data_IF_102963973530
#
_entry.id   IF_102963973530
#
_cell.length_a   1.000
_cell.length_b   1.000
_cell.length_c   1.000
_cell.angle_alpha   90.00
_cell.angle_beta   90.00
_cell.angle_gamma   90.00
#
_symmetry.space_group_name_H-M   'P 1'
#
loop_
_entity.id
_entity.type
_entity.pdbx_description
1 polymer ?
#
# COMPACT_ATOMS: atom_id res chain seq x y z
N UNK A 1 -16.52 6.60 4.12
CA UNK A 1 -15.24 6.53 4.73
C UNK A 1 -14.95 6.75 6.30
N UNK A 2 -14.64 6.41 7.66
CA UNK A 2 -14.52 7.09 8.47
C UNK A 2 -13.68 8.46 8.27
N UNK A 3 -13.94 9.45 9.24
CA UNK A 3 -13.59 10.50 10.01
C UNK A 3 -11.73 10.67 10.01
N UNK A 4 -11.75 9.42 10.63
CA UNK A 4 -10.23 8.84 11.24
C UNK A 4 -9.33 8.35 10.29
N UNK A 5 -10.02 8.06 9.12
CA UNK A 5 -8.58 8.49 8.06
C UNK A 5 -7.82 9.62 7.67
N UNK A 6 -6.61 9.35 7.69
CA UNK A 6 -5.92 10.69 7.63
C UNK A 6 -6.11 11.14 6.21
N UNK A 7 -6.20 12.50 5.93
CA UNK A 7 -6.14 13.27 4.90
C UNK A 7 -7.95 13.49 3.96
N UNK A 8 -8.70 12.96 5.00
CA UNK A 8 -9.67 12.54 4.25
C UNK A 8 -10.81 13.86 5.02
N UNK A 9 -11.17 14.40 4.08
CA UNK A 9 -12.26 15.95 4.11
C UNK A 9 -13.57 15.53 4.16
N UNK A 10 -14.60 15.48 5.31
CA UNK A 10 -16.05 15.42 4.82
C UNK A 10 -16.63 17.40 5.25
N UNK A 11 -17.37 17.00 4.10
CA UNK A 11 -18.12 18.69 3.37
C UNK A 11 -19.28 18.76 4.36
N UNK A 12 -19.81 20.28 3.81
CA UNK A 12 -20.76 20.50 4.51
C UNK A 12 -22.24 20.03 4.01
N UNK A 13 -21.92 19.07 3.24
CA UNK A 13 -22.78 18.51 2.67
C UNK A 13 -23.20 16.72 3.28
N UNK A 14 -21.97 16.92 4.02
CA UNK A 14 -21.65 14.89 4.69
C UNK A 14 -20.99 14.15 3.58
N UNK A 15 -20.69 14.59 2.68
CA UNK A 15 -19.94 13.81 1.61
C UNK A 15 -18.42 14.42 1.38
N UNK A 16 -17.94 12.69 1.39
CA UNK A 16 -16.46 12.56 1.96
C UNK A 16 -15.35 12.90 0.81
N UNK A 17 -13.90 13.87 0.56
CA UNK A 17 -13.52 13.97 -0.38
C UNK A 17 -13.05 12.90 -1.23
N UNK A 18 -13.29 11.16 -1.06
CA UNK A 18 -12.52 10.42 -1.64
C UNK A 18 -14.33 10.46 -2.62
N UNK A 19 -15.22 10.53 -2.27
CA UNK A 19 -16.40 10.57 -3.51
C UNK A 19 -16.53 11.73 -3.95
N UNK A 20 -16.48 12.84 -3.76
CA UNK A 20 -16.22 14.15 -4.72
C UNK A 20 -15.25 13.68 -5.54
N UNK A 21 -14.04 13.22 -4.92
CA UNK A 21 -13.49 12.95 -6.20
C UNK A 21 -13.64 11.63 -7.36
N UNK A 22 -14.25 10.98 -6.83
CA UNK A 22 -15.20 9.75 -7.51
C UNK A 22 -16.20 10.40 -8.51
N UNK A 23 -16.96 11.23 -7.58
CA UNK A 23 -17.71 12.09 -8.65
C UNK A 23 -17.48 12.81 -10.05
N UNK A 24 -16.28 13.94 -9.85
CA UNK A 24 -15.34 14.29 -10.97
C UNK A 24 -14.77 13.59 -11.84
N UNK A 25 -14.69 11.93 -11.73
CA UNK A 25 -14.47 11.18 -12.91
C UNK A 25 -15.09 11.41 -13.86
N UNK A 26 -16.43 11.74 -13.75
CA UNK A 26 -17.35 11.57 -14.59
C UNK A 26 -17.58 12.86 -15.58
N UNK A 27 -16.60 13.78 -15.19
CA UNK A 27 -16.15 14.90 -16.39
C UNK A 27 -15.06 14.74 -16.85
N UNK A 28 -14.11 13.60 -16.81
CA UNK A 28 -12.80 13.19 -17.15
C UNK A 28 -13.23 13.03 -18.95
N UNK A 29 -12.48 13.66 -19.68
CA UNK A 29 -12.30 13.14 -21.17
C UNK A 29 -11.29 12.03 -21.22
N UNK A 30 -11.75 11.00 -21.25
CA UNK A 30 -10.40 9.76 -21.32
C UNK A 30 -9.83 9.45 -22.43
N UNK A 31 -10.66 10.20 -23.46
CA UNK A 31 -9.84 9.84 -24.88
C UNK A 31 -8.94 10.86 -25.30
N UNK A 32 -9.25 12.51 -24.44
CA UNK A 32 -8.06 13.30 -24.85
C UNK A 32 -7.00 12.91 -23.84
N UNK A 33 -7.27 11.95 -22.23
CA UNK A 33 -6.21 11.50 -21.63
C UNK A 33 -5.03 10.21 -22.11
N UNK A 34 -6.37 9.28 -23.27
CA UNK A 34 -5.18 8.90 -23.78
C UNK A 34 -4.45 8.78 -25.12
N UNK A 35 -5.06 10.33 -25.72
CA UNK A 35 -4.19 10.77 -26.64
C UNK A 35 -2.83 11.36 -25.82
N UNK A 36 -3.58 11.95 -24.65
CA UNK A 36 -1.92 12.38 -23.73
C UNK A 36 -1.29 11.66 -23.63
N UNK A 37 -1.63 10.17 -22.95
CA UNK A 37 -0.47 8.86 -22.81
C UNK A 37 0.18 8.45 -23.95
N UNK A 38 -0.51 8.57 -25.12
CA UNK A 38 -0.24 8.30 -26.48
C UNK A 38 1.12 9.17 -26.90
N UNK A 39 1.30 10.20 -26.90
CA UNK A 39 2.13 11.52 -27.11
C UNK A 39 3.41 11.57 -26.53
N UNK A 40 3.19 10.96 -24.99
CA UNK A 40 4.20 10.88 -23.97
C UNK A 40 4.53 9.22 -24.12
N UNK A 41 4.10 8.39 -24.63
CA UNK A 41 5.06 7.08 -24.67
C UNK A 41 5.54 6.79 -26.02
N UNK A 42 5.35 7.81 -27.17
CA UNK A 42 6.07 7.97 -28.08
C UNK A 42 7.75 8.32 -28.29
N UNK A 43 7.91 9.27 -27.63
CA UNK A 43 9.17 10.27 -26.62
C UNK A 43 9.62 9.45 -26.05
N UNK A 44 9.29 8.42 -24.98
CA UNK A 44 10.23 7.33 -24.32
C UNK A 44 10.22 5.73 -25.51
N UNK A 45 9.69 5.66 -26.28
CA UNK A 45 9.69 4.30 -27.47
C UNK A 45 11.42 4.74 -27.36
N UNK A 46 12.04 3.11 -27.52
CA UNK A 46 13.02 2.71 -28.06
C UNK A 46 13.41 2.84 -29.56
N UNK A 47 14.05 4.00 -30.23
CA UNK A 47 13.95 4.48 -31.74
C UNK A 47 14.91 3.32 -32.39
N UNK A 48 15.83 2.87 -31.74
CA UNK A 48 16.29 1.95 -32.24
C UNK A 48 15.84 0.53 -32.03
N UNK A 49 14.87 -0.01 -30.94
CA UNK A 49 14.78 -1.43 -30.25
C UNK A 49 15.67 -2.20 -29.87
N UNK A 50 16.77 -1.48 -29.45
CA UNK A 50 18.17 -1.54 -28.64
C UNK A 50 17.82 -1.94 -26.65
N UNK A 51 16.90 -1.11 -26.39
CA UNK A 51 16.74 -0.86 -24.92
C UNK A 51 15.07 -1.04 -25.07
N UNK A 52 14.34 -1.41 -23.32
CA UNK A 52 13.10 -0.96 -23.08
C UNK A 52 12.82 0.07 -23.25
N UNK A 53 11.42 0.44 -23.23
CA UNK A 53 10.59 1.73 -23.64
C UNK A 53 10.44 2.46 -21.82
N UNK A 54 10.00 1.53 -21.39
CA UNK A 54 9.65 1.69 -19.79
C UNK A 54 9.91 0.71 -18.71
N UNK A 55 9.86 0.84 -17.91
CA UNK A 55 10.34 0.36 -16.39
C UNK A 55 8.57 0.05 -15.72
N UNK A 56 7.74 -1.09 -15.62
CA UNK A 56 6.76 -1.39 -14.81
C UNK A 56 6.82 -2.08 -13.55
N UNK A 57 6.93 -1.78 -12.20
CA UNK A 57 6.43 -2.33 -11.01
C UNK A 57 5.68 -3.12 -10.96
N UNK A 58 6.26 -3.93 -10.67
CA UNK A 58 5.15 -5.44 -10.15
C UNK A 58 5.10 -5.79 -9.18
N UNK A 59 3.77 -6.39 -8.61
CA UNK A 59 4.05 -7.64 -7.38
C UNK A 59 3.46 -8.76 -7.81
N UNK A 60 2.52 -9.10 -8.72
CA UNK A 60 2.08 -10.34 -9.70
C UNK A 60 0.32 -9.77 -9.24
N UNK A 61 0.02 -9.01 -8.56
CA UNK A 61 -1.67 -8.62 -8.25
C UNK A 61 -2.16 -8.68 -9.98
N UNK A 62 -3.54 -8.46 -9.08
CA UNK A 62 -4.72 -7.87 -10.63
C UNK A 62 -3.70 -6.45 -11.22
N UNK A 63 -3.57 -5.64 -10.51
CA UNK A 63 -2.88 -4.20 -11.10
C UNK A 63 -2.25 -4.37 -11.84
N UNK A 64 -1.02 -4.87 -11.43
CA UNK A 64 0.44 -5.40 -12.55
C UNK A 64 0.12 -5.88 -13.78
N UNK A 65 -1.20 -7.55 -13.71
CA UNK A 65 -1.23 -7.29 -15.48
C UNK A 65 -2.21 -6.67 -15.90
N UNK A 66 -2.98 -5.58 -15.45
CA UNK A 66 -4.06 -4.81 -16.05
C UNK A 66 -2.69 -3.66 -16.62
N UNK A 67 -1.23 -3.10 -15.63
CA UNK A 67 -0.36 -2.10 -16.23
C UNK A 67 0.02 -2.81 -17.25
N UNK A 68 0.54 -4.41 -17.29
CA UNK A 68 1.30 -5.24 -18.23
C UNK A 68 0.60 -5.29 -19.47
N UNK A 69 -0.58 -5.80 -19.30
CA UNK A 69 -1.61 -6.19 -20.46
C UNK A 69 -2.21 -4.64 -21.02
N UNK A 70 -1.81 -3.11 -20.41
CA UNK A 70 -2.04 -2.21 -21.03
C UNK A 70 -0.86 -1.54 -22.25
N UNK A 71 0.26 -1.35 -21.65
CA UNK A 71 1.61 -1.30 -21.73
C UNK A 71 1.86 -1.88 -23.07
N UNK A 72 1.45 -3.17 -23.22
CA UNK A 72 1.92 -4.24 -24.35
C UNK A 72 0.78 -3.82 -25.36
N UNK A 73 -0.87 -3.61 -25.10
CA UNK A 73 -1.52 -3.28 -26.24
C UNK A 73 -1.48 -1.64 -26.96
N UNK A 74 -0.51 -1.04 -26.27
CA UNK A 74 -0.03 0.20 -26.35
C UNK A 74 1.25 0.43 -27.56
N UNK A 75 1.64 -1.04 -27.48
CA UNK A 75 2.74 -1.67 -28.65
C UNK A 75 3.79 -1.02 -27.71
N UNK A 76 4.09 -0.97 -26.48
CA UNK A 76 5.66 -0.50 -25.79
C UNK A 76 6.34 -1.94 -25.04
N UNK A 77 7.58 -1.91 -25.04
CA UNK A 77 8.20 -2.90 -24.50
C UNK A 77 9.32 -2.86 -23.23
N UNK A 78 8.14 -3.22 -21.97
CA UNK A 78 8.57 -3.29 -21.15
C UNK A 78 9.63 -4.39 -20.07
N UNK A 79 10.13 -3.38 -19.26
CA UNK A 79 11.28 -4.25 -18.16
C UNK A 79 10.17 -4.17 -17.14
N UNK A 80 9.36 -5.05 -16.85
CA UNK A 80 8.91 -5.37 -15.82
C UNK A 80 9.86 -5.64 -14.23
N UNK A 81 9.62 -5.07 -13.50
CA UNK A 81 10.32 -5.10 -12.03
C UNK A 81 9.70 -5.42 -10.38
N UNK A 82 9.91 -6.60 -10.00
CA UNK A 82 9.73 -6.55 -8.73
C UNK A 82 10.29 -6.56 -7.62
N UNK A 83 10.27 -5.75 -6.64
CA UNK A 83 10.27 -5.95 -5.06
C UNK A 83 10.37 -6.69 -4.89
N UNK A 84 11.21 -7.82 -4.48
CA UNK A 84 10.12 -8.88 -3.64
C UNK A 84 9.92 -9.05 -2.57
N UNK A 85 8.72 -9.13 -2.21
CA UNK A 85 8.25 -8.79 -1.02
C UNK A 85 8.59 -9.55 0.38
N UNK A 86 8.36 -9.35 1.48
CA UNK A 86 8.52 -9.90 2.83
C UNK A 86 8.51 -11.63 2.91
N UNK A 87 7.56 -11.81 2.90
CA UNK A 87 6.69 -13.34 3.12
C UNK A 87 6.35 -13.49 2.24
N UNK A 88 6.52 -13.78 0.81
CA UNK A 88 5.98 -14.35 -0.47
C UNK A 88 4.96 -15.24 -0.20
N UNK A 89 3.64 -15.14 -0.57
CA UNK A 89 2.81 -16.50 -0.38
C UNK A 89 2.43 -17.16 -1.95
N UNK A 90 2.42 -18.44 -2.10
CA UNK A 90 2.34 -19.57 -2.22
C UNK A 90 1.36 -18.97 -3.81
N UNK A 91 0.14 -18.30 -3.89
CA UNK A 91 -0.61 -17.53 -4.63
C UNK A 91 0.20 -16.54 -5.39
N UNK A 92 1.07 -15.47 -4.55
CA UNK A 92 1.38 -14.52 -5.08
C UNK A 92 2.69 -14.63 -6.03
N UNK A 93 3.48 -16.00 -5.42
CA UNK A 93 4.65 -16.58 -6.46
C UNK A 93 3.90 -16.98 -7.64
N UNK A 94 2.75 -17.98 -7.68
CA UNK A 94 2.54 -18.57 -8.89
C UNK A 94 1.67 -17.19 -9.39
N UNK A 95 1.30 -16.31 -9.03
CA UNK A 95 0.84 -15.00 -10.25
C UNK A 95 1.92 -14.12 -10.62
N UNK A 96 3.00 -14.20 -9.66
CA UNK A 96 4.36 -13.91 -10.34
C UNK A 96 5.11 -14.57 -11.84
N UNK A 97 4.84 -15.76 -11.60
CA UNK A 97 5.33 -16.67 -12.44
C UNK A 97 4.18 -16.59 -14.12
N UNK A 98 2.83 -16.40 -13.67
CA UNK A 98 2.08 -15.73 -14.63
C UNK A 98 2.12 -14.77 -15.20
N UNK A 99 2.67 -13.79 -14.44
CA UNK A 99 2.87 -12.22 -15.35
C UNK A 99 4.13 -12.71 -16.30
N UNK A 100 5.23 -13.34 -16.02
CA UNK A 100 6.33 -14.14 -16.75
C UNK A 100 5.80 -14.37 -18.40
N UNK A 101 4.49 -15.55 -18.05
CA UNK A 101 3.78 -15.64 -19.39
C UNK A 101 3.19 -15.24 -20.30
N UNK A 102 2.94 -13.54 -19.82
CA UNK A 102 2.40 -12.50 -20.98
C UNK A 102 3.44 -11.97 -21.76
N UNK A 103 4.68 -12.40 -21.69
CA UNK A 103 5.66 -12.05 -23.17
C UNK A 103 6.47 -10.80 -22.75
N UNK A 104 7.00 -11.02 -21.15
CA UNK A 104 7.80 -9.82 -20.87
C UNK A 104 8.91 -10.11 -20.41
N UNK A 105 10.13 -9.30 -20.16
CA UNK A 105 11.44 -9.42 -19.32
C UNK A 105 10.69 -8.89 -17.90
N UNK A 106 11.62 -9.73 -17.12
CA UNK A 106 11.14 -9.43 -15.78
C UNK A 106 12.75 -9.64 -14.72
N UNK A 107 12.71 -8.63 -13.81
CA UNK A 107 13.63 -9.03 -13.11
C UNK A 107 13.21 -8.85 -11.78
N UNK A 108 13.29 -10.07 -10.94
CA UNK A 108 13.38 -9.72 -9.46
C UNK A 108 14.37 -9.35 -8.63
N UNK A 109 13.99 -8.83 -7.62
CA UNK A 109 15.48 -7.93 -6.97
C UNK A 109 15.06 -8.25 -5.63
N UNK A 110 15.89 -9.15 -4.52
CA UNK A 110 15.27 -9.70 -2.96
C UNK A 110 16.17 -8.53 -2.18
N UNK A 111 16.07 -7.85 -1.08
CA UNK A 111 16.91 -6.96 -0.32
C UNK A 111 17.19 -7.94 0.89
N UNK A 112 18.60 -7.81 1.33
CA UNK A 112 19.10 -8.81 2.24
C UNK A 112 18.17 -9.37 3.07
N UNK A 113 17.34 -10.90 3.33
CA UNK A 113 16.46 -10.95 4.25
C UNK A 113 16.46 -11.11 5.24
N UNK A 114 18.16 -10.83 6.13
CA UNK A 114 18.35 -11.24 7.37
C UNK A 114 18.34 -9.53 7.60
N UNK A 115 18.82 -8.87 6.88
CA UNK A 115 18.38 -7.44 7.22
C UNK A 115 16.49 -6.44 7.27
N UNK A 116 16.25 -7.67 6.42
CA UNK A 116 14.57 -7.25 6.29
C UNK A 116 13.91 -7.56 7.53
N UNK A 117 14.15 -8.95 7.87
CA UNK A 117 13.53 -8.86 8.93
C UNK A 117 13.40 -8.42 10.34
N UNK A 118 14.52 -8.01 10.21
CA UNK A 118 15.38 -6.60 11.36
C UNK A 118 14.70 -5.68 10.84
N UNK A 119 14.21 -4.87 10.56
CA UNK A 119 13.56 -3.70 9.81
C UNK A 119 12.09 -4.47 9.45
N UNK A 120 11.63 -5.37 9.41
CA UNK A 120 10.02 -5.51 9.78
C UNK A 120 9.72 -5.58 11.42
N UNK A 121 10.66 -6.23 12.18
CA UNK A 121 10.59 -5.91 13.17
C UNK A 121 11.01 -4.64 13.82
N UNK A 122 11.73 -3.83 14.04
CA UNK A 122 12.07 -2.53 14.45
C UNK A 122 10.61 -1.20 14.04
N UNK A 123 10.25 -2.10 12.78
CA UNK A 123 9.22 -0.77 12.04
C UNK A 123 8.17 -1.24 12.89
N UNK A 124 7.43 -2.77 13.43
CA UNK A 124 6.15 -2.82 13.76
C UNK A 124 6.66 -2.37 15.43
N UNK A 125 7.49 -2.38 15.81
CA UNK A 125 7.70 -2.15 17.36
C UNK A 125 7.65 -0.38 17.26
N UNK A 126 8.41 0.22 16.80
CA UNK A 126 8.00 1.78 16.48
C UNK A 126 7.67 2.34 16.38
N UNK A 127 6.82 2.07 14.52
CA UNK A 127 6.04 3.06 14.06
C UNK A 127 4.35 1.45 13.84
N UNK A 128 4.31 0.84 14.52
CA UNK A 128 3.35 -0.31 14.46
C UNK A 128 3.02 -0.63 12.83
N UNK A 129 4.19 -0.77 11.97
CA UNK A 129 3.99 -1.09 10.69
C UNK A 129 5.31 -2.22 10.06
N UNK A 130 4.85 -3.44 10.08
CA UNK A 130 5.50 -4.31 9.59
C UNK A 130 6.25 -4.45 8.12
N UNK A 131 5.07 -3.61 7.14
CA UNK A 131 5.50 -3.92 5.90
C UNK A 131 6.69 -2.66 5.47
N UNK A 132 6.75 -1.29 6.56
CA UNK A 132 7.85 -0.21 5.46
C UNK A 132 8.73 -0.89 5.04
N UNK A 133 9.78 -1.96 5.33
CA UNK A 133 10.66 -2.00 4.22
C UNK A 133 9.85 -2.45 3.31
N UNK A 134 9.17 -3.26 2.61
CA UNK A 134 8.31 -3.39 1.62
C UNK A 134 7.77 -2.05 0.89
N UNK A 135 7.52 -1.03 1.83
CA UNK A 135 7.04 0.29 1.20
C UNK A 135 7.65 1.16 0.42
N UNK A 136 9.15 0.51 1.27
CA UNK A 136 10.34 1.54 0.54
C UNK A 136 10.48 0.94 -0.44
N UNK A 137 10.97 -0.33 -0.37
CA UNK A 137 11.82 -1.45 -1.66
C UNK A 137 10.51 -1.12 -2.47
N UNK A 138 9.55 -1.20 -2.46
CA UNK A 138 8.32 -0.83 -4.20
C UNK A 138 8.95 0.41 -5.05
N UNK A 139 9.13 1.08 -4.14
CA UNK A 139 9.60 2.25 -4.49
C UNK A 139 11.27 2.84 -5.28
N UNK A 140 11.92 2.28 -4.46
CA UNK A 140 13.44 2.69 -4.60
C UNK A 140 14.24 1.72 -5.96
N UNK A 141 13.40 -0.01 -5.85
CA UNK A 141 14.16 -0.62 -6.22
C UNK A 141 13.91 -0.61 -7.89
N UNK A 142 12.62 -0.76 -8.81
CA UNK A 142 12.50 -0.24 -9.61
C UNK A 142 13.32 1.17 -10.45
N UNK A 143 13.42 2.29 -9.17
CA UNK A 143 13.82 3.46 -9.78
C UNK A 143 15.51 3.28 -9.77
N UNK A 144 15.67 2.24 -8.90
CA UNK A 144 17.76 1.70 -9.10
C UNK A 144 17.20 1.02 -10.82
N UNK A 145 16.70 0.25 -11.07
CA UNK A 145 16.76 -0.20 -11.89
C UNK A 145 16.40 0.35 -13.64
N UNK A 146 15.46 1.70 -13.02
CA UNK A 146 15.59 2.02 -14.42
C UNK A 146 16.75 3.37 -14.97
N UNK A 147 17.40 3.60 -13.20
CA UNK A 147 18.17 4.21 -13.93
C UNK A 147 19.92 3.39 -14.51
N UNK A 148 19.86 2.07 -13.65
CA UNK A 148 20.76 1.04 -14.42
C UNK A 148 20.94 0.94 -15.57
N UNK A 149 19.42 0.96 -16.18
CA UNK A 149 19.10 0.00 -17.42
C UNK A 149 19.19 0.80 -18.43
N UNK A 150 19.08 2.80 -18.04
CA UNK A 150 19.18 3.62 -18.81
C UNK A 150 17.55 3.81 -19.32
N UNK A 151 16.37 3.75 -18.63
CA UNK A 151 15.03 3.80 -19.21
C UNK A 151 14.56 4.72 -18.19
N UNK A 152 14.30 5.91 -19.17
CA UNK A 152 14.08 7.36 -18.76
C UNK A 152 12.39 7.13 -17.81
N UNK A 153 11.45 6.33 -18.54
CA UNK A 153 9.66 6.08 -17.94
C UNK A 153 9.31 5.07 -17.03
N UNK A 154 8.98 5.35 -16.01
CA UNK A 154 8.15 4.27 -15.30
C UNK A 154 6.44 4.32 -15.02
N UNK A 155 6.02 3.06 -15.14
CA UNK A 155 4.71 3.16 -15.45
C UNK A 155 3.94 2.69 -13.72
N UNK A 156 3.89 3.54 -13.11
CA UNK A 156 3.04 2.94 -11.82
C UNK A 156 1.58 2.69 -12.29
N UNK A 157 0.87 2.04 -10.91
CA UNK A 157 -0.34 1.78 -10.78
C UNK A 157 -1.07 2.95 -11.02
N UNK A 158 -1.85 2.77 -9.97
CA UNK A 158 -2.58 4.04 -9.49
C UNK A 158 -2.37 4.96 -8.57
N UNK A 159 -2.86 6.25 -8.76
CA UNK A 159 -2.73 7.24 -7.36
C UNK A 159 -3.45 6.76 -6.32
N UNK A 160 -2.71 6.34 -5.22
CA UNK A 160 -3.77 5.73 -4.01
C UNK A 160 -4.77 7.43 -3.23
N UNK A 161 -4.07 8.18 -3.86
CA UNK A 161 -5.06 9.15 -2.79
C UNK A 161 -5.73 9.50 -3.64
N UNK A 162 -6.00 9.19 -4.85
CA UNK A 162 -7.26 8.93 -5.72
C UNK A 162 -8.67 8.39 -5.52
N UNK A 163 -8.08 7.03 -5.29
CA UNK A 163 -8.79 5.81 -5.11
C UNK A 163 -9.33 5.64 -3.79
N UNK A 164 -8.61 5.91 -3.03
CA UNK A 164 -9.03 6.36 -0.94
C UNK A 164 -9.30 7.36 -0.36
N UNK A 165 -8.84 8.62 -1.42
CA UNK A 165 -9.05 10.33 -0.74
C UNK A 165 -8.05 10.62 -0.27
N UNK A 166 -7.48 11.77 -1.05
CA UNK A 166 -6.30 12.48 -0.21
C UNK A 166 -6.41 13.95 -0.47
N UNK A 167 -5.71 14.27 0.23
CA UNK A 167 -5.41 16.26 -0.55
C UNK A 167 -5.80 16.24 -1.96
N UNK A 168 -6.74 17.34 -2.05
CA UNK A 168 -7.46 17.62 -3.78
C UNK A 168 -6.78 18.39 -4.73
N UNK A 169 -5.00 18.43 -4.54
CA UNK A 169 -3.98 18.39 -5.36
C UNK A 169 -3.45 17.21 -5.69
N UNK A 170 -3.48 16.29 -4.95
CA UNK A 170 -2.75 14.46 -5.54
C UNK A 170 -4.17 14.03 -6.35
N UNK A 171 -4.78 14.41 -6.77
CA UNK A 171 -6.50 13.69 -7.74
C UNK A 171 -5.44 14.08 -8.85
N UNK A 172 -5.27 15.34 -8.99
CA UNK A 172 -4.48 16.09 -10.08
C UNK A 172 -3.27 15.75 -10.89
N UNK A 173 -2.21 15.18 -9.71
CA UNK A 173 -1.24 14.77 -9.98
C UNK A 173 -0.82 13.56 -11.11
N UNK A 174 -0.41 13.46 -12.18
CA UNK A 174 -0.06 12.13 -13.41
C UNK A 174 1.07 11.95 -12.82
N UNK A 175 2.33 12.32 -12.00
CA UNK A 175 3.85 11.89 -11.87
C UNK A 175 4.05 11.57 -10.41
N UNK A 176 4.44 10.61 -10.30
CA UNK A 176 5.47 10.02 -8.91
C UNK A 176 6.81 10.71 -8.80
N UNK A 177 6.46 11.65 -7.80
CA UNK A 177 8.30 12.38 -7.19
C UNK A 177 8.45 11.65 -5.85
N UNK A 178 10.07 11.98 -5.83
CA UNK A 178 10.71 11.65 -4.41
C UNK A 178 9.84 12.41 -3.10
N UNK A 179 9.33 13.15 -3.45
CA UNK A 179 8.01 13.98 -2.46
C UNK A 179 6.97 13.26 -2.42
N UNK A 180 6.53 12.86 -3.43
CA UNK A 180 5.39 11.87 -3.37
C UNK A 180 5.51 10.51 -2.24
N UNK A 181 6.39 10.04 -2.79
CA UNK A 181 7.11 8.89 -2.04
C UNK A 181 7.24 8.91 -0.16
N UNK A 182 7.58 10.22 -0.05
CA UNK A 182 8.12 10.55 1.38
C UNK A 182 7.12 11.15 2.45
N UNK A 183 5.90 11.72 1.70
CA UNK A 183 4.30 12.11 2.14
C UNK A 183 3.53 10.75 2.30
N UNK A 184 3.30 10.46 0.86
CA UNK A 184 2.21 9.40 0.51
C UNK A 184 2.72 7.62 0.52
N UNK A 185 4.48 7.73 0.23
CA UNK A 185 4.30 6.17 0.21
C UNK A 185 4.15 4.93 1.68
N UNK A 186 3.53 5.31 2.40
CA UNK A 186 3.43 4.74 3.67
C UNK A 186 4.21 4.83 4.67
N UNK A 187 5.60 5.60 4.63
CA UNK A 187 6.50 5.63 5.36
C UNK A 187 6.21 5.90 6.66
N UNK A 188 5.08 6.71 7.09
CA UNK A 188 4.86 7.03 8.49
C UNK A 188 5.77 8.01 9.66
N UNK A 189 6.66 8.78 8.60
CA UNK A 189 7.79 9.55 9.05
C UNK A 189 8.94 8.48 9.18
N UNK A 190 8.93 8.06 9.38
CA UNK A 190 10.35 6.94 9.56
C UNK A 190 11.64 7.17 8.42
N UNK A 191 12.39 7.30 8.28
CA UNK A 191 13.44 7.44 7.18
C UNK A 191 14.72 6.18 6.81
N UNK A 192 14.92 6.16 5.92
CA UNK A 192 16.47 5.02 6.22
C UNK A 192 17.70 5.56 6.37
N UNK A 193 17.61 6.73 6.73
CA UNK A 193 19.08 7.38 7.25
C UNK A 193 18.05 6.88 8.88
N UNK A 194 17.11 7.04 9.44
CA UNK A 194 16.85 6.86 11.06
C UNK A 194 17.54 5.30 11.27
N UNK A 195 17.80 4.70 10.18
CA UNK A 195 18.54 2.69 10.29
C UNK A 195 19.42 3.19 10.72
N UNK A 196 20.60 3.95 10.16
CA UNK A 196 21.52 3.79 10.40
C UNK A 196 22.10 4.02 11.84
N UNK A 197 23.29 3.47 11.96
CA UNK A 197 23.78 2.97 13.30
C UNK A 197 22.42 2.44 14.18
N UNK A 198 21.52 1.84 13.97
CA UNK A 198 20.98 0.62 14.80
C UNK A 198 21.82 -0.32 14.57
N UNK A 199 21.62 -1.50 15.46
CA UNK A 199 22.68 -2.78 15.85
C UNK A 199 22.63 -3.72 14.36
N UNK A 200 23.20 -4.02 13.41
CA UNK A 200 23.26 -4.25 12.37
C UNK A 200 22.49 -3.59 11.16
N UNK A 201 22.39 -2.15 11.31
CA UNK A 201 22.05 -1.98 10.03
C UNK A 201 23.28 -0.57 9.57
N UNK A 202 24.31 -1.41 8.74
CA UNK A 202 25.28 -0.33 8.55
C UNK A 202 24.77 -0.05 6.80
N UNK A 203 25.16 1.14 6.35
CA UNK A 203 24.46 1.88 5.07
C UNK A 203 25.14 0.88 3.80
N UNK A 204 25.98 0.02 4.12
CA UNK A 204 25.79 -0.74 3.32
C UNK A 204 24.79 -1.97 2.89
N UNK A 205 24.09 -1.86 4.16
CA UNK A 205 23.17 -3.14 4.00
C UNK A 205 21.33 -2.29 4.02
N UNK A 206 21.62 -1.09 3.22
CA UNK A 206 20.55 -0.10 3.19
C UNK A 206 20.11 0.20 1.82
N UNK A 207 21.35 -0.49 1.10
CA UNK A 207 21.43 0.06 -0.51
C UNK A 207 20.24 0.13 -1.22
N UNK A 208 19.58 -1.34 -1.15
CA UNK A 208 18.15 -1.52 -1.35
C UNK A 208 17.23 -0.33 -0.96
N UNK A 209 16.97 -0.15 -0.06
CA UNK A 209 16.40 1.22 0.63
C UNK A 209 16.48 2.52 0.62
N UNK A 210 17.52 2.80 -0.02
CA UNK A 210 18.05 4.20 -0.53
C UNK A 210 17.57 4.44 -2.17
N UNK A 211 16.77 5.88 -2.10
CA UNK A 211 16.41 5.72 -3.70
C UNK A 211 17.58 6.43 -4.39
N UNK A 212 17.10 6.37 -5.29
CA UNK A 212 18.29 7.24 -6.52
C UNK A 212 18.76 8.55 -6.20
N UNK A 213 19.76 8.45 -6.40
CA UNK A 213 20.28 10.09 -6.57
C UNK A 213 19.68 11.21 -7.24
N UNK A 214 19.38 12.21 -6.72
CA UNK A 214 18.74 13.37 -7.35
C UNK A 214 19.50 13.89 -8.65
N UNK A 215 20.62 13.76 -8.57
CA UNK A 215 21.94 13.60 -9.99
C UNK A 215 21.97 13.10 -10.74
N UNK A 216 21.47 11.86 -10.38
CA UNK A 216 20.84 10.32 -11.47
C UNK A 216 19.91 10.55 -11.77
N UNK A 217 18.95 10.60 -10.92
CA UNK A 217 17.36 11.06 -11.54
C UNK A 217 17.58 12.04 -13.07
N UNK A 218 18.12 13.50 -12.27
CA UNK A 218 18.40 14.11 -13.17
C UNK A 218 19.11 14.23 -14.67
N UNK A 219 19.83 13.61 -14.44
CA UNK A 219 21.04 12.73 -15.43
C UNK A 219 20.45 12.09 -16.63
N UNK A 220 19.43 11.35 -15.90
CA UNK A 220 18.59 10.50 -16.80
C UNK A 220 16.97 10.42 -16.97
N UNK A 221 16.47 11.94 -16.84
CA UNK A 221 15.52 12.36 -16.91
C UNK A 221 14.63 11.63 -16.97
N UNK A 222 14.03 10.85 -15.24
CA UNK A 222 13.25 9.86 -15.25
C UNK A 222 12.19 9.70 -14.50
N UNK A 223 11.03 9.71 -15.25
CA UNK A 223 9.75 10.19 -15.04
C UNK A 223 9.19 9.20 -14.93
N UNK A 224 8.24 8.92 -13.54
CA UNK A 224 7.14 8.29 -12.89
C UNK A 224 5.73 8.85 -13.69
N UNK A 225 4.90 7.91 -13.96
CA UNK A 225 3.51 8.23 -14.20
C UNK A 225 2.39 7.20 -13.52
N UNK A 226 1.41 7.55 -13.15
CA UNK A 226 0.74 6.92 -12.69
C UNK A 226 -1.10 6.30 -14.16
N UNK A 227 -0.42 5.22 -14.26
CA UNK A 227 -1.27 4.34 -14.85
C UNK A 227 -2.82 5.18 -15.10
N UNK A 228 -3.54 4.97 -14.09
CA UNK A 228 -4.56 5.68 -13.26
C UNK A 228 -5.12 6.81 -13.88
N UNK A 229 -4.28 7.36 -13.56
CA UNK A 229 -4.65 9.23 -14.28
C UNK A 229 -5.24 8.92 -15.81
N UNK A 230 -4.69 7.62 -16.77
CA UNK A 230 -5.03 7.86 -18.14
C UNK A 230 -6.03 6.81 -18.43
N UNK A 231 -6.19 6.26 -16.98
CA UNK A 231 -7.64 4.84 -17.53
C UNK A 231 -8.48 5.10 -16.43
N UNK A 232 -9.90 4.33 -16.70
CA UNK A 232 -10.68 4.38 -15.81
C UNK A 232 -10.25 3.42 -14.39
N UNK A 233 -9.46 3.54 -13.74
CA UNK A 233 -9.31 2.67 -12.91
C UNK A 233 -9.94 1.97 -11.64
N UNK A 234 -10.40 0.32 -12.28
CA UNK A 234 -10.86 0.04 -11.36
C UNK A 234 -10.27 -1.17 -10.58
N UNK A 235 -9.82 -1.64 -9.58
CA UNK A 235 -9.56 -2.65 -8.92
C UNK A 235 -10.35 -3.88 -9.15
N UNK A 236 -11.78 -4.24 -9.53
CA UNK A 236 -12.75 -5.25 -9.78
C UNK A 236 -13.00 -5.38 -10.96
N UNK A 237 -12.54 -4.46 -11.96
CA UNK A 237 -12.86 -4.37 -13.28
C UNK A 237 -11.15 -5.17 -13.59
N UNK A 238 -10.22 -4.83 -12.79
CA UNK A 238 -8.47 -5.13 -12.91
C UNK A 238 -8.76 -6.51 -12.85
N UNK A 239 -9.40 -7.18 -11.43
CA UNK A 239 -9.25 -8.46 -11.24
C UNK A 239 -9.66 -9.22 -12.50
N UNK A 240 -11.03 -9.40 -12.86
CA UNK A 240 -11.86 -9.77 -14.13
C UNK A 240 -10.95 -9.76 -15.42
N UNK A 241 -10.58 -8.60 -15.92
CA UNK A 241 -9.43 -9.01 -16.99
C UNK A 241 -7.93 -9.75 -16.79
N UNK A 242 -7.31 -9.31 -15.34
CA UNK A 242 -6.39 -10.02 -14.74
C UNK A 242 -6.41 -11.99 -14.79
N UNK A 243 -7.96 -11.91 -14.02
CA UNK A 243 -8.13 -14.05 -14.63
C UNK A 243 -8.32 -13.88 -15.82
N UNK A 244 -8.85 -13.41 -16.72
CA UNK A 244 -9.10 -13.70 -18.44
C UNK A 244 -7.46 -14.16 -18.70
N UNK A 245 -6.64 -13.91 -18.39
CA UNK A 245 -4.57 -14.08 -18.39
C UNK A 245 -4.49 -14.53 -17.53
N UNK A 246 -4.94 -15.43 -16.64
CA UNK A 246 -4.47 -16.64 -15.69
C UNK A 246 -4.10 -16.04 -14.59
N UNK A 247 -4.76 -14.62 -14.06
CA UNK A 247 -4.43 -14.44 -12.38
C UNK A 247 -5.03 -15.07 -11.44
N UNK A 248 -4.27 -16.01 -10.43
CA UNK A 248 -5.16 -16.30 -9.60
C UNK A 248 -5.70 -15.84 -8.60
N UNK A 249 -6.91 -16.27 -8.30
CA UNK A 249 -7.32 -15.78 -6.83
C UNK A 249 -7.98 -16.80 -5.74
N UNK A 250 -7.89 -15.97 -4.53
CA UNK A 250 -8.05 -16.90 -3.11
C UNK A 250 -9.17 -17.65 -3.61
N UNK A 251 -9.22 -18.74 -2.75
CA UNK A 251 -10.30 -19.62 -3.20
C UNK A 251 -11.32 -19.17 -2.24
N UNK A 252 -11.16 -18.20 -1.23
CA UNK A 252 -12.52 -17.70 -0.44
C UNK A 252 -12.21 -16.57 -0.16
N UNK A 253 -13.31 -15.58 0.55
CA UNK A 253 -12.75 -14.34 0.86
C UNK A 253 -11.12 -14.18 1.85
N UNK A 254 -10.43 -13.23 1.67
CA UNK A 254 -9.16 -12.89 2.14
C UNK A 254 -9.60 -12.63 3.33
N UNK A 255 -8.91 -13.09 4.31
CA UNK A 255 -8.96 -12.29 5.85
C UNK A 255 -8.64 -11.18 5.81
N UNK A 256 -9.90 -10.20 6.84
CA UNK A 256 -10.26 -8.86 6.99
C UNK A 256 -10.06 -7.47 5.86
N UNK A 257 -10.61 -9.00 4.55
CA UNK A 257 -10.80 -7.87 2.93
C UNK A 257 -12.65 -8.58 2.56
N UNK A 258 -13.64 -7.83 1.78
CA UNK A 258 -14.24 -8.17 1.05
C UNK A 258 -13.79 -9.21 -0.06
N UNK A 259 -13.08 -9.27 -0.87
CA UNK A 259 -13.13 -10.16 -1.95
C UNK A 259 -11.90 -10.88 -1.72
N UNK A 260 -11.42 -11.85 -2.63
CA UNK A 260 -10.52 -13.39 -2.77
C UNK A 260 -9.43 -12.48 -4.08
N UNK A 261 -9.12 -11.53 -4.21
CA UNK A 261 -8.20 -11.42 -5.35
C UNK A 261 -7.65 -9.57 -5.22
N UNK A 262 -7.44 -9.71 -3.33
CA UNK A 262 -6.62 -8.45 -3.01
C UNK A 262 -5.35 -9.22 -2.10
N UNK A 263 -4.45 -8.24 -2.42
CA UNK A 263 -3.28 -8.37 -1.31
C UNK A 263 -2.88 -10.06 -1.22
N UNK A 264 -2.96 -10.73 -2.73
CA UNK A 264 -2.43 -12.30 -2.44
C UNK A 264 -1.28 -12.59 -2.44
N UNK A 265 0.09 -11.37 -2.39
CA UNK A 265 1.35 -12.05 -2.85
C UNK A 265 2.22 -11.81 -1.16
N UNK A 266 1.96 -11.22 -0.04
CA UNK A 266 2.36 -11.37 1.49
C UNK A 266 1.68 -12.05 2.67
N UNK A 267 1.72 -12.59 3.06
CA UNK A 267 1.48 -13.02 4.05
C UNK A 267 1.74 -12.19 5.73
N UNK A 268 2.45 -11.11 5.50
CA UNK A 268 2.77 -10.24 6.25
C UNK A 268 1.35 -8.90 6.28
N UNK A 269 0.98 -9.30 5.10
CA UNK A 269 -0.50 -7.70 5.11
C UNK A 269 -1.53 -8.10 5.84
N UNK A 270 -1.64 -9.50 6.64
CA UNK A 270 -2.65 -9.79 7.76
C UNK A 270 -2.17 -8.63 8.85
N UNK A 271 -1.38 -8.48 9.36
CA UNK A 271 -0.49 -8.03 10.43
C UNK A 271 -0.87 -6.19 10.25
N UNK A 272 -0.20 -6.24 8.71
CA UNK A 272 -0.01 -4.67 8.49
C UNK A 272 -1.70 -4.11 8.35
N UNK A 273 -2.81 -4.74 7.91
CA UNK A 273 -4.26 -4.14 7.94
C UNK A 273 -4.59 -4.16 9.39
N UNK A 274 -4.17 -4.87 10.12
CA UNK A 274 -4.91 -5.31 11.25
C UNK A 274 -3.85 -4.07 12.27
N UNK A 275 -3.16 -3.43 11.94
CA UNK A 275 -2.47 -2.44 12.41
C UNK A 275 -3.25 -1.08 12.08
N UNK A 276 -3.75 -0.82 11.09
CA UNK A 276 -4.39 0.28 10.57
C UNK A 276 -5.62 0.22 11.40
N UNK A 277 -6.29 -0.85 11.03
CA UNK A 277 -7.44 -1.02 12.18
C UNK A 277 -7.20 -0.64 13.67
N UNK A 278 -6.24 -1.37 14.42
CA UNK A 278 -5.92 -0.47 15.71
C UNK A 278 -5.59 1.19 15.87
N UNK A 279 -4.89 1.76 14.95
CA UNK A 279 -4.53 3.48 14.93
C UNK A 279 -5.62 3.69 14.25
N UNK A 280 -6.64 3.29 13.48
CA UNK A 280 -8.07 4.22 12.58
C UNK A 280 -9.16 4.05 13.00
N UNK A 281 -9.64 2.27 13.53
CA UNK A 281 -10.65 1.86 13.96
C UNK A 281 -11.36 1.07 12.64
N UNK A 282 -10.67 1.19 11.30
CA UNK A 282 -11.29 0.48 10.41
C UNK A 282 -10.20 -0.04 9.61
N UNK A 283 -10.73 -1.34 9.01
CA UNK A 283 -9.88 -1.82 8.20
C UNK A 283 -9.66 -2.22 6.70
N UNK A 284 -9.10 -2.90 5.68
CA UNK A 284 -9.24 -3.08 4.31
C UNK A 284 -10.36 -3.40 4.13
N UNK A 285 -11.82 -4.20 4.94
CA UNK A 285 -12.88 -4.21 4.69
C UNK A 285 -13.98 -3.16 4.13
N UNK A 286 -13.54 -1.94 5.15
CA UNK A 286 -14.27 -0.61 5.23
C UNK A 286 -13.60 -0.01 3.50
N UNK A 287 -12.47 0.25 3.54
CA UNK A 287 -11.88 0.57 2.04
C UNK A 287 -12.37 -0.03 0.74
N UNK A 288 -12.67 -1.33 0.84
CA UNK A 288 -13.58 -2.03 -0.50
C UNK A 288 -14.73 -1.64 -0.59
N UNK A 289 -15.49 -1.73 0.90
CA UNK A 289 -16.82 -1.24 1.07
C UNK A 289 -17.19 -0.10 0.26
N UNK A 290 -16.13 1.12 0.61
CA UNK A 290 -16.58 2.56 0.38
C UNK A 290 -16.26 2.23 -1.32
N UNK A 291 -15.43 1.69 -1.83
CA UNK A 291 -14.65 1.56 -2.93
C UNK A 291 -16.14 0.92 -4.03
N UNK A 292 -16.44 -0.09 -3.62
CA UNK A 292 -18.33 -0.72 -4.28
C UNK A 292 -18.87 0.14 -4.09
N UNK A 293 -19.36 0.89 -2.97
CA UNK A 293 -20.61 1.65 -2.71
C UNK A 293 -20.51 2.76 -3.71
N UNK A 294 -19.46 3.47 -3.79
CA UNK A 294 -19.20 4.46 -4.65
C UNK A 294 -19.11 4.13 -6.55
N UNK A 295 -18.99 3.00 -6.44
CA UNK A 295 -19.11 2.34 -7.26
C UNK A 295 -20.79 1.38 -8.11
N UNK A 296 -21.48 1.81 -7.18
CA UNK A 296 -23.23 1.15 -7.12
C UNK A 296 -23.07 -0.13 -7.09
N UNK A 297 -21.90 -0.95 -6.30
CA UNK A 297 -22.21 -2.38 -6.59
C UNK A 297 -22.49 -2.94 -5.52
N UNK A 298 -22.21 -1.83 -3.88
CA UNK A 298 -23.00 -2.31 -2.85
C UNK A 298 -23.59 -1.32 -2.15
N UNK A 299 -25.05 -1.64 -1.41
CA UNK A 299 -25.54 -0.74 -0.78
C UNK A 299 -24.69 -0.32 0.49
N UNK A 300 -24.98 0.90 1.31
CA UNK A 300 -24.53 0.91 2.43
C UNK A 300 -24.58 0.27 3.63
N UNK A 301 -26.24 -0.25 3.30
CA UNK A 301 -26.45 -1.04 4.70
C UNK A 301 -25.67 -2.43 4.69
N UNK A 302 -26.16 -3.23 3.18
CA UNK A 302 -24.84 -4.21 3.54
C UNK A 302 -23.72 -4.15 3.34
N UNK A 303 -23.07 -3.05 2.98
CA UNK A 303 -21.49 -2.99 3.35
C UNK A 303 -21.49 -2.68 5.08
N UNK A 304 -22.46 -2.12 5.47
CA UNK A 304 -22.05 -2.13 7.35
C UNK A 304 -22.04 -3.95 8.00
N UNK A 305 -22.92 -4.40 7.34
CA UNK A 305 -23.03 -5.58 7.99
C UNK A 305 -21.85 -6.41 7.46
N UNK A 306 -20.95 -6.70 6.44
CA UNK A 306 -20.13 -7.08 5.63
C UNK A 306 -18.62 -6.56 6.51
N UNK A 307 -18.30 -5.31 6.63
CA UNK A 307 -17.65 -4.48 7.42
C UNK A 307 -17.77 -5.29 8.89
N UNK A 308 -18.87 -5.15 9.41
CA UNK A 308 -19.22 -5.91 11.31
C UNK A 308 -18.03 -7.27 10.83
N UNK A 309 -18.54 -8.02 9.93
CA UNK A 309 -17.95 -9.67 9.70
C UNK A 309 -16.80 -9.43 9.80
N UNK A 310 -15.89 -8.93 8.51
CA UNK A 310 -14.51 -8.83 8.36
C UNK A 310 -13.73 -7.67 8.75
N UNK A 311 -13.94 -6.63 9.23
CA UNK A 311 -12.96 -5.87 10.00
C UNK A 311 -12.50 -5.67 11.02
N UNK A 312 -11.45 -5.34 11.50
CA UNK A 312 -10.83 -5.75 13.08
C UNK A 312 -10.46 -6.98 13.77
N UNK A 313 -10.61 -8.40 13.12
CA UNK A 313 -10.21 -9.58 13.70
C UNK A 313 -9.10 -9.70 13.69
N UNK A 314 -8.77 -10.26 14.78
CA UNK A 314 -7.68 -10.32 15.30
C UNK A 314 -6.59 -11.75 14.33
N UNK A 315 -5.71 -11.32 13.79
CA UNK A 315 -4.67 -11.74 12.26
C UNK A 315 -4.36 -13.07 12.68
N UNK A 316 -5.16 -14.27 13.22
CA UNK A 316 -4.61 -15.34 13.65
C UNK A 316 -3.95 -16.17 12.30
N UNK A 317 -4.79 -16.30 11.36
CA UNK A 317 -4.25 -16.77 9.95
C UNK A 317 -4.52 -15.32 9.14
N UNK A 318 -3.62 -15.72 7.87
CA UNK A 318 -3.57 -14.75 6.87
C UNK A 318 -3.08 -15.96 5.32
N UNK A 319 -4.30 -16.09 4.47
CA UNK A 319 -3.92 -16.92 3.23
C UNK A 319 -3.50 -18.34 3.64
N UNK A 320 -3.94 -18.56 4.84
CA UNK A 320 -4.04 -19.79 5.78
C UNK A 320 -2.48 -20.38 6.24
N UNK A 321 -1.63 -19.01 6.00
CA UNK A 321 -0.44 -19.22 7.31
C UNK A 321 -1.03 -18.90 8.50
N UNK A 322 -0.27 -19.39 9.78
CA UNK A 322 -1.00 -18.88 10.98
C UNK A 322 0.18 -17.78 11.13
N UNK A 323 -0.23 -17.04 12.00
CA UNK A 323 0.19 -16.09 12.90
C UNK A 323 1.84 -15.79 13.15
N UNK A 324 1.72 -17.04 13.95
CA UNK A 324 2.78 -17.41 14.79
C UNK A 324 3.90 -18.10 13.86
N UNK A 325 3.92 -18.09 12.12
CA UNK A 325 4.95 -18.84 11.80
C UNK A 325 5.36 -17.68 11.12
N UNK A 326 4.35 -16.35 11.23
CA UNK A 326 4.91 -14.95 10.61
C UNK A 326 5.73 -13.99 11.27
N UNK A 327 4.85 -14.30 13.01
CA UNK A 327 6.46 -13.79 14.00
C UNK A 327 7.28 -14.56 14.33
N UNK A 328 7.31 -15.68 14.27
CA UNK A 328 8.95 -16.69 14.21
C UNK A 328 9.97 -15.96 13.54
N UNK A 329 9.34 -16.02 11.93
CA UNK A 329 10.33 -15.09 10.91
C UNK A 329 10.97 -13.41 11.09
N UNK A 330 10.92 -12.69 12.24
CA UNK A 330 10.80 -11.41 12.50
C UNK A 330 11.67 -11.75 14.66
N UNK A 331 11.32 -13.06 14.88
CA UNK A 331 11.78 -13.44 15.92
C UNK A 331 11.08 -12.53 17.39
N UNK A 332 9.84 -12.85 17.04
CA UNK A 332 8.57 -12.57 18.22
C UNK A 332 7.80 -13.39 18.41
N UNK A 333 7.41 -13.51 19.79
CA UNK A 333 6.21 -14.33 20.41
C UNK A 333 5.30 -13.64 20.37
N UNK A 334 4.28 -14.39 20.19
CA UNK A 334 3.49 -13.74 20.53
C UNK A 334 2.73 -12.81 21.71
N UNK A 335 2.98 -13.18 22.65
CA UNK A 335 2.70 -12.27 23.79
C UNK A 335 3.63 -10.65 23.66
N UNK A 336 4.85 -10.60 22.79
CA UNK A 336 5.45 -9.62 22.34
C UNK A 336 4.37 -8.88 21.31
N UNK A 337 4.06 -9.43 20.40
CA UNK A 337 2.98 -9.25 19.34
C UNK A 337 1.78 -8.46 20.18
N UNK A 338 1.46 -9.09 20.96
CA UNK A 338 -0.14 -8.30 21.45
C UNK A 338 0.39 -7.25 22.49
N UNK A 339 1.83 -6.88 23.55
CA UNK A 339 2.35 -6.19 23.53
C UNK A 339 1.96 -4.87 22.86
N UNK A 340 2.83 -5.46 21.42
CA UNK A 340 2.93 -3.94 20.27
C UNK A 340 1.36 -4.10 20.18
N UNK A 341 0.45 -4.55 19.98
CA UNK A 341 -0.88 -4.04 19.25
C UNK A 341 -1.45 -3.01 20.24
N UNK A 342 -1.56 -3.85 21.94
CA UNK A 342 -1.80 -2.80 23.17
C UNK A 342 -1.51 -1.73 22.48
N UNK A 343 0.15 -1.67 22.96
CA UNK A 343 0.69 -0.09 22.36
C UNK A 343 0.10 1.21 21.43
N UNK A 344 -0.11 0.39 20.26
CA UNK A 344 -0.41 1.33 18.95
C UNK A 344 -2.13 1.22 18.59
N UNK A 345 -2.89 0.71 19.43
CA UNK A 345 -4.57 0.60 19.96
C UNK A 345 -4.65 2.08 20.16
N UNK A 346 -5.48 3.17 19.64
CA UNK A 346 -6.06 4.21 19.58
C UNK A 346 -7.45 4.23 20.76
N UNK A 347 -7.07 3.99 22.12
CA UNK A 347 -7.87 4.12 23.33
C UNK A 347 -8.99 5.05 23.34
N UNK A 348 -8.85 6.26 22.67
CA UNK A 348 -10.37 7.18 21.97
C UNK A 348 -11.01 5.94 20.97
N UNK A 349 -10.38 5.04 19.96
CA UNK A 349 -11.98 4.13 19.38
C UNK A 349 -12.44 3.14 19.93
N UNK A 350 -11.31 2.49 21.07
CA UNK A 350 -12.02 0.97 21.80
C UNK A 350 -12.10 1.31 22.89
N UNK A 351 -12.56 0.32 23.36
CA UNK A 351 -13.52 0.04 25.00
C UNK A 351 -12.60 -0.52 25.80
N UNK A 352 -12.25 0.80 27.22
CA UNK A 352 -11.10 0.23 28.02
C UNK A 352 -12.24 -0.07 29.88
N UNK A 353 -11.20 -1.17 29.98
CA UNK A 353 -12.24 -1.01 31.60
C UNK A 353 -11.69 -0.20 32.01
N UNK A 354 -11.91 -0.01 33.68
CA UNK A 354 -12.23 0.88 35.14
C UNK A 354 -10.20 1.16 34.79
N UNK A 355 -9.18 0.08 34.80
CA UNK A 355 -8.09 0.22 34.88
C UNK A 355 -7.41 1.07 33.73
N UNK A 356 -8.29 1.05 32.57
CA UNK A 356 -7.76 1.23 31.25
C UNK A 356 -7.07 0.22 30.43
N UNK A 357 -7.30 -0.79 30.69
CA UNK A 357 -6.82 -2.03 29.48
C UNK A 357 -8.32 -1.94 28.48
N UNK A 358 -7.46 -2.43 27.23
CA UNK A 358 -8.60 -2.57 26.51
C UNK A 358 -9.02 -3.73 26.67
N UNK A 359 -10.85 -3.62 26.15
CA UNK A 359 -11.92 -5.07 25.80
C UNK A 359 -11.38 -5.99 25.45
N UNK A 360 -10.95 -6.83 25.25
CA UNK A 360 -10.96 -8.15 23.66
C UNK A 360 -12.04 -9.33 24.14
N UNK A 361 -12.55 -9.44 23.44
CA UNK A 361 -13.74 -10.82 23.12
C UNK A 361 -12.56 -12.18 23.07
N UNK A 362 -12.96 -13.28 23.32
CA UNK A 362 -12.32 -14.81 23.58
C UNK A 362 -11.03 -15.18 22.44
N UNK A 363 -11.54 -14.13 21.21
CA UNK A 363 -10.57 -14.50 20.35
C UNK A 363 -9.72 -13.38 19.72
N UNK A 364 -9.87 -12.75 20.29
CA UNK A 364 -8.65 -11.46 21.13
C UNK A 364 -9.27 -9.95 19.94
N UNK A 365 -10.25 -10.32 19.53
CA UNK A 365 -10.62 -8.99 19.03
C UNK A 365 -11.21 -7.80 19.70
N UNK A 366 -11.18 -6.90 19.19
CA UNK A 366 -11.14 -5.41 20.06
C UNK A 366 -12.83 -5.02 19.90
N UNK A 367 -13.63 -4.34 21.17
CA UNK A 367 -14.89 -3.52 20.77
C UNK A 367 -14.55 -2.18 20.90
N UNK A 368 -15.41 -2.03 19.75
CA UNK A 368 -15.27 -0.68 19.61
C UNK A 368 -16.02 0.38 20.71
N UNK A 369 -15.63 2.05 20.62
CA UNK A 369 -17.04 2.63 21.25
C UNK A 369 -17.78 2.98 20.02
N UNK A 370 -19.06 2.79 20.77
CA UNK A 370 -20.59 3.01 20.12
C UNK A 370 -20.91 4.85 20.06
N UNK A 371 -20.14 5.26 18.90
CA UNK A 371 -19.97 6.78 19.00
C UNK A 371 -21.89 7.41 18.84
N UNK A 372 -23.39 6.93 18.52
CA UNK A 372 -24.27 6.85 18.50
C UNK A 372 -24.85 7.85 19.59
N UNK A 373 -24.17 7.93 20.61
CA UNK A 373 -24.31 9.31 21.88
C UNK A 373 -23.07 10.11 22.06
N UNK A 374 -22.06 9.91 21.32
CA UNK A 374 -20.84 10.81 21.44
C UNK A 374 -20.89 11.98 20.79
N UNK A 375 -21.56 13.14 20.98
CA UNK A 375 -21.34 14.37 20.63
C UNK A 375 -20.14 14.32 20.05
N UNK A 376 -19.81 14.62 18.53
CA UNK A 376 -18.62 14.23 17.47
C UNK A 376 -17.91 15.41 17.65
N UNK A 377 -16.69 15.92 18.31
CA UNK A 377 -15.47 16.63 18.51
C UNK A 377 -14.05 16.44 18.07
N UNK A 378 -13.64 16.82 16.59
CA UNK A 378 -12.28 16.41 16.70
C UNK A 378 -11.40 15.41 17.32
N UNK A 379 -11.64 14.17 16.63
CA UNK A 379 -11.00 12.99 16.62
C UNK A 379 -9.91 13.15 15.59
N UNK A 380 -9.83 14.16 14.20
CA UNK A 380 -9.41 14.62 13.46
C UNK A 380 -7.79 14.90 13.41
N UNK A 381 -8.21 16.15 14.96
CA UNK A 381 -7.11 17.16 14.85
C UNK A 381 -6.15 17.02 15.80
N UNK A 382 -6.50 15.89 16.34
CA UNK A 382 -5.44 15.17 17.37
C UNK A 382 -4.16 14.24 16.83
N UNK A 383 -5.14 13.75 15.92
CA UNK A 383 -3.66 12.21 14.75
C UNK A 383 -2.61 12.87 14.12
N UNK A 384 -3.06 14.77 13.44
CA UNK A 384 -1.79 15.16 12.98
C UNK A 384 -0.68 15.02 13.09
N UNK A 385 -0.14 14.31 12.84
CA UNK A 385 1.79 15.13 12.77
C UNK A 385 2.40 14.61 14.25
N UNK A 386 1.60 14.89 15.40
CA UNK A 386 2.68 15.59 16.89
C UNK A 386 3.49 14.35 17.26
N UNK A 387 3.53 13.25 16.24
CA UNK A 387 4.04 12.07 16.88
C UNK A 387 5.70 12.07 16.57
N UNK A 388 5.85 12.72 15.51
CA UNK A 388 7.27 13.10 14.83
C UNK A 388 8.32 13.46 16.04
N UNK A 389 7.79 14.08 16.84
CA UNK A 389 8.30 15.38 17.67
C UNK A 389 8.70 14.16 18.54
N UNK A 390 7.59 12.96 19.10
CA UNK A 390 8.30 12.00 19.89
C UNK A 390 9.27 10.72 19.58
N UNK A 391 9.25 10.52 18.32
CA UNK A 391 10.65 10.05 17.65
C UNK A 391 12.07 10.98 18.16
N UNK A 392 11.90 11.87 17.91
CA UNK A 392 13.43 12.77 18.15
C UNK A 392 13.80 12.75 19.13
N UNK A 393 12.55 12.22 20.52
CA UNK A 393 13.07 12.33 21.98
C UNK A 393 13.42 11.22 22.65
N UNK A 394 13.45 9.83 21.49
CA UNK A 394 13.98 8.25 22.17
C UNK A 394 15.68 8.48 22.09
N UNK A 395 15.49 9.01 20.80
CA UNK A 395 17.48 8.76 20.45
C UNK A 395 18.25 10.08 21.26
N UNK A 396 17.45 10.81 22.46
CA UNK A 396 18.33 12.19 23.26
C UNK A 396 18.86 11.49 24.74
N UNK A 397 18.28 10.40 25.15
CA UNK A 397 17.74 10.35 26.90
C UNK A 397 18.77 8.68 26.81
N UNK A 398 19.48 8.64 26.11
CA UNK A 398 20.77 7.33 25.95
C UNK A 398 22.04 8.02 25.37
N UNK A 399 22.92 8.89 26.13
CA UNK A 399 23.98 9.02 25.21
C UNK A 399 24.65 9.47 26.74
#
# INVERSE_FOLDING_TARGET
MPETKPDLFIDEEGVCSACRSFERRRDIDWNARRDELLRILERYRSKSGSNYDCVIPVSGGKDSHFQILRMLELGMNPLCVTATTDKLSNIGRRNIENLKNLGVDYIEATANPVIRRKINRLALTQIGDISWPEHVTIFTIPVRIAVQFNIPLIIWGENSQNEYGGPAGAAENNTLTRRWLEEFGGLLGLRVSDLIGQPGNEPKHLIQYTYASDEDLKRMGVTGLFLGYYFPWDGHQNALLAQAYGFETYHKTVEGSLVNYENLDNYQTGIHDYFKFLKYGFGRATDLASLHIRRGRLSRQDAIKLVEIHDGKFPWVYLGCPLEEILKDIDMTLEEFIKVCDRFTNKKLFVCDSRGKLVKDKDGNLTKINYDNVDSPTLAADFSFSRIGHLAKIGSDNA
#
